data_IF_430150661362
#
_entry.id   IF_430150661362
#
_cell.length_a   1.000
_cell.length_b   1.000
_cell.length_c   1.000
_cell.angle_alpha   90.00
_cell.angle_beta   90.00
_cell.angle_gamma   90.00
#
_symmetry.space_group_name_H-M   'P 1'
#
loop_
_entity.id
_entity.type
_entity.pdbx_description
1 polymer ?
#
# COMPACT_ATOMS: atom_id res chain seq x y z
N UNK A 1 5.19 2.23 -19.49
CA UNK A 1 3.85 2.59 -18.86
C UNK A 1 4.15 2.60 -17.14
N UNK A 2 4.18 3.27 -16.55
CA UNK A 2 4.53 3.56 -15.02
C UNK A 2 3.10 3.68 -14.32
N UNK A 3 3.39 2.47 -13.16
CA UNK A 3 1.69 2.24 -12.80
C UNK A 3 1.66 3.30 -11.20
N UNK A 4 0.35 3.56 -11.37
CA UNK A 4 -0.50 4.00 -10.29
C UNK A 4 0.45 4.16 -8.83
N UNK A 5 1.35 4.25 -8.02
CA UNK A 5 1.70 4.28 -6.63
C UNK A 5 0.64 4.35 -5.65
N UNK A 6 0.22 3.77 -4.73
CA UNK A 6 -0.30 3.41 -3.60
C UNK A 6 -0.19 4.39 -2.74
N UNK A 7 -1.02 4.75 -1.75
CA UNK A 7 -0.99 5.66 -0.77
C UNK A 7 -0.52 4.79 0.58
N UNK A 8 0.90 5.64 1.71
CA UNK A 8 1.25 5.21 3.15
C UNK A 8 1.09 6.16 3.29
N UNK A 9 1.04 6.26 5.00
CA UNK A 9 0.58 7.04 6.07
C UNK A 9 1.63 6.68 6.52
N UNK A 10 2.59 7.25 7.44
CA UNK A 10 3.27 7.23 8.63
C UNK A 10 3.02 8.00 9.73
N UNK A 11 2.79 8.21 10.59
CA UNK A 11 2.72 9.26 11.70
C UNK A 11 2.09 10.15 11.06
N UNK A 12 2.36 11.46 10.49
CA UNK A 12 1.73 12.07 9.88
C UNK A 12 1.85 13.04 8.45
N UNK A 13 3.18 12.03 8.09
CA UNK A 13 3.51 12.47 6.43
C UNK A 13 2.70 11.23 5.53
N UNK A 14 2.55 11.77 4.29
CA UNK A 14 1.99 10.74 3.29
C UNK A 14 2.80 10.54 2.08
N UNK A 15 2.85 9.32 2.12
CA UNK A 15 4.55 8.44 1.23
C UNK A 15 3.69 8.27 -0.22
N UNK A 16 4.21 8.51 -1.24
CA UNK A 16 4.09 7.27 -2.26
C UNK A 16 4.55 6.03 -2.51
N UNK A 17 3.95 4.77 -2.10
CA UNK A 17 3.59 3.43 -1.75
C UNK A 17 4.16 2.53 -3.27
N UNK A 18 5.21 2.48 -3.79
CA UNK A 18 5.59 0.71 -4.91
C UNK A 18 5.23 -0.32 -4.90
N UNK A 19 5.41 -0.77 -3.56
CA UNK A 19 5.02 -2.06 -3.42
C UNK A 19 3.69 -2.24 -2.91
N UNK A 20 3.34 -3.72 -3.77
CA UNK A 20 1.54 -3.41 -3.57
C UNK A 20 1.58 -4.69 -1.97
N UNK A 21 1.30 -4.13 -1.18
CA UNK A 21 1.49 -5.13 0.06
C UNK A 21 0.24 -6.32 -0.15
N UNK A 22 -0.84 -5.60 -0.53
CA UNK A 22 -2.53 -6.54 -0.88
C UNK A 22 -1.95 -7.90 -1.66
N UNK A 23 -0.67 -7.59 -2.83
CA UNK A 23 -0.95 -8.32 -3.96
C UNK A 23 -0.39 -10.02 -3.88
N UNK A 24 0.29 -10.69 -2.57
CA UNK A 24 0.05 -11.54 -1.87
C UNK A 24 -0.95 -12.04 -1.11
N UNK A 25 -1.87 -11.56 -1.05
CA UNK A 25 -2.81 -12.32 -0.24
C UNK A 25 -4.09 -12.24 -1.41
N UNK A 26 -4.01 -11.72 -2.56
CA UNK A 26 -4.54 -11.88 -3.29
C UNK A 26 -4.21 -13.18 -4.24
N UNK A 27 -3.04 -13.12 -4.66
CA UNK A 27 -2.40 -14.84 -4.93
C UNK A 27 -2.93 -16.00 -4.29
N UNK A 28 -3.70 -15.82 -2.92
CA UNK A 28 -4.14 -17.38 -2.43
C UNK A 28 -5.75 -17.30 -2.54
N UNK A 29 -5.98 -16.51 -3.58
CA UNK A 29 -7.47 -15.90 -3.66
C UNK A 29 -7.89 -15.93 -4.88
N UNK A 30 -7.83 -16.76 -5.64
CA UNK A 30 -8.21 -16.33 -7.56
C UNK A 30 -9.02 -15.86 -7.88
N UNK A 31 -10.45 -16.03 -6.96
CA UNK A 31 -11.79 -16.08 -7.64
C UNK A 31 -11.50 -14.10 -7.25
N UNK A 32 -10.78 -13.44 -6.82
CA UNK A 32 -10.67 -11.83 -6.56
C UNK A 32 -9.78 -11.47 -7.44
N UNK A 33 -10.45 -11.37 -8.87
CA UNK A 33 -9.47 -11.00 -9.76
C UNK A 33 -10.35 -9.75 -10.09
N UNK A 34 -8.99 -8.53 -9.95
CA UNK A 34 -9.41 -6.82 -9.85
C UNK A 34 -9.40 -6.66 -11.59
N UNK A 35 -10.15 -6.03 -12.01
CA UNK A 35 -10.30 -5.69 -13.53
C UNK A 35 -9.04 -4.20 -13.47
N UNK A 36 -7.92 -4.33 -14.48
CA UNK A 36 -7.55 -3.29 -14.74
C UNK A 36 -8.32 -2.53 -16.12
N UNK A 37 -9.03 -1.20 -15.58
CA UNK A 37 -9.71 -0.10 -16.05
C UNK A 37 -8.78 1.07 -16.68
N UNK A 38 -7.18 0.74 -16.46
CA UNK A 38 -6.46 1.65 -17.35
C UNK A 38 -5.31 0.97 -16.82
N UNK A 39 -4.73 1.83 -18.22
CA UNK A 39 -3.24 1.10 -18.26
C UNK A 39 -2.05 1.98 -17.28
N UNK A 40 -2.51 2.72 -16.97
CA UNK A 40 -1.87 3.37 -15.32
C UNK A 40 -2.25 2.55 -14.30
N UNK A 41 -2.64 1.12 -14.23
CA UNK A 41 -3.13 0.57 -12.71
C UNK A 41 -3.64 -0.94 -13.66
N UNK A 42 -2.74 -1.64 -14.10
CA UNK A 42 -2.59 -2.77 -14.35
C UNK A 42 -3.23 -3.80 -13.11
N UNK A 43 -2.79 -3.39 -12.17
CA UNK A 43 -3.77 -4.28 -10.80
C UNK A 43 -4.89 -4.21 -10.93
N UNK A 44 -5.47 -3.26 -11.01
CA UNK A 44 -6.60 -2.81 -11.36
C UNK A 44 -7.47 -2.53 -9.31
N UNK A 45 -6.80 -2.04 -8.97
CA UNK A 45 -7.11 -1.72 -7.80
C UNK A 45 -5.89 -0.41 -7.24
N UNK A 46 -6.15 0.19 -6.45
CA UNK A 46 -4.89 1.35 -5.87
C UNK A 46 -5.55 0.78 -4.35
N UNK A 47 -4.58 0.83 -3.36
CA UNK A 47 -4.78 0.25 -1.77
C UNK A 47 -4.31 1.90 -0.97
N UNK A 48 -4.59 2.30 0.19
CA UNK A 48 -4.45 3.15 0.84
C UNK A 48 -4.14 2.49 2.25
N UNK A 49 -2.57 2.84 2.72
CA UNK A 49 -1.68 1.84 3.71
C UNK A 49 -1.66 2.73 4.82
N UNK A 50 -1.57 2.66 6.53
CA UNK A 50 -0.91 3.28 7.32
C UNK A 50 0.18 2.67 8.32
N UNK A 51 1.00 2.88 8.69
CA UNK A 51 2.00 2.66 9.60
C UNK A 51 1.56 3.26 10.73
N UNK A 52 0.92 2.61 12.11
CA UNK A 52 0.36 3.34 13.06
C UNK A 52 1.58 1.97 14.02
N UNK A 53 1.45 2.33 15.45
CA UNK A 53 2.50 1.91 16.30
C UNK A 53 2.90 0.74 15.75
N UNK A 54 3.72 0.53 14.99
CA UNK A 54 4.04 -0.01 14.13
C UNK A 54 3.64 -1.30 13.41
N UNK A 55 2.09 -0.96 13.26
CA UNK A 55 1.90 -2.45 12.46
C UNK A 55 1.25 -1.27 11.01
N UNK A 56 1.81 -2.26 10.10
CA UNK A 56 0.95 -2.16 9.09
C UNK A 56 -0.90 -2.48 8.94
N UNK A 57 -1.63 -1.35 8.36
CA UNK A 57 -2.96 -1.65 8.29
C UNK A 57 -3.41 -1.30 6.43
N UNK A 58 -4.34 -2.03 6.14
CA UNK A 58 -4.96 -1.80 5.01
C UNK A 58 -6.24 -0.82 5.53
N UNK A 59 -6.25 0.79 5.39
CA UNK A 59 -7.28 1.36 5.35
C UNK A 59 -8.58 1.95 4.29
N UNK A 60 -7.77 1.69 3.43
CA UNK A 60 -8.98 2.16 2.20
C UNK A 60 -8.59 1.34 0.77
N UNK A 61 -9.37 0.96 0.22
CA UNK A 61 -9.02 0.08 -1.39
C UNK A 61 -10.09 0.68 -2.24
N UNK A 62 -9.63 0.94 -3.70
CA UNK A 62 -10.63 1.21 -4.73
C UNK A 62 -9.80 0.31 -5.87
N UNK A 63 -10.71 -0.99 -5.75
CA UNK A 63 -10.70 -1.65 -6.92
C UNK A 63 -12.06 -2.01 -7.62
N UNK A 64 -12.14 -2.66 -9.08
CA UNK A 64 -13.47 -3.23 -9.49
C UNK A 64 -13.55 -4.65 -9.96
N UNK A 65 -14.34 -5.18 -9.40
CA UNK A 65 -14.40 -6.99 -9.70
C UNK A 65 -16.04 -6.73 -10.19
N UNK A 66 -16.14 -7.42 -11.62
CA UNK A 66 -17.46 -7.34 -11.95
C UNK A 66 -18.31 -6.60 -12.45
N UNK A 67 -17.33 -5.35 -12.71
CA UNK A 67 -17.97 -4.18 -13.16
C UNK A 67 -18.00 -3.12 -11.78
N UNK A 68 -18.35 -3.83 -10.38
CA UNK A 68 -18.35 -3.38 -8.98
C UNK A 68 -16.98 -2.43 -8.57
N UNK A 69 -17.21 -1.55 -7.78
CA UNK A 69 -16.28 -0.82 -7.10
C UNK A 69 -16.51 -1.42 -5.75
N UNK A 70 -15.29 -2.15 -5.08
CA UNK A 70 -14.74 -2.87 -3.92
C UNK A 70 -13.86 -2.38 -3.28
N UNK A 71 -14.16 -1.99 -1.50
CA UNK A 71 -13.80 -1.50 -0.63
C UNK A 71 -12.74 -2.64 -0.14
N UNK A 72 -12.22 -2.29 1.61
CA UNK A 72 -11.93 -3.04 2.65
C UNK A 72 -12.88 -3.70 2.98
N UNK A 73 -14.08 -3.33 3.09
CA UNK A 73 -15.64 -4.09 3.80
C UNK A 73 -15.57 -4.93 2.95
N UNK A 74 -15.47 -5.09 1.32
CA UNK A 74 -16.17 -5.84 0.58
C UNK A 74 -15.55 -7.09 0.50
N UNK A 75 -13.67 -6.80 0.74
CA UNK A 75 -12.55 -7.89 0.86
C UNK A 75 -12.83 -8.74 2.28
N UNK A 76 -13.22 -7.87 3.25
CA UNK A 76 -12.42 -8.36 4.78
C UNK A 76 -14.17 -8.39 5.93
N UNK A 77 -15.12 -9.01 5.23
CA UNK A 77 -16.08 -9.17 5.94
C UNK A 77 -16.87 -7.82 6.94
N UNK A 78 -17.03 -6.75 6.00
CA UNK A 78 -17.58 -5.46 6.32
C UNK A 78 -16.27 -4.79 7.11
N UNK A 79 -15.05 -5.15 7.21
CA UNK A 79 -14.37 -4.09 7.96
C UNK A 79 -13.83 -2.71 7.37
N UNK A 80 -13.62 -1.98 8.01
CA UNK A 80 -13.34 -0.47 7.61
C UNK A 80 -11.35 -0.47 7.23
N UNK A 81 -10.99 -1.51 8.32
CA UNK A 81 -9.52 -1.27 8.30
C UNK A 81 -9.52 -2.74 8.50
N UNK A 82 -7.87 -3.21 8.48
CA UNK A 82 -7.39 -4.50 8.59
C UNK A 82 -5.83 -4.88 8.73
N UNK A 83 -5.46 -4.85 9.62
CA UNK A 83 -4.16 -5.55 10.27
C UNK A 83 -3.36 -5.93 9.34
N UNK A 84 -2.52 -5.68 8.23
CA UNK A 84 -1.79 -6.65 6.91
C UNK A 84 -1.35 -7.80 7.48
N UNK A 85 -1.32 -8.45 8.68
CA UNK A 85 -0.67 -9.53 9.42
C UNK A 85 0.25 -10.57 8.20
N UNK A 86 -1.18 -10.42 6.95
CA UNK A 86 -0.20 -11.57 5.59
C UNK A 86 0.83 -11.19 5.15
N UNK A 87 1.28 -9.64 5.32
CA UNK A 87 2.15 -9.24 4.41
C UNK A 87 3.30 -9.28 5.23
N UNK A 88 5.02 -9.89 4.51
CA UNK A 88 5.80 -9.96 5.27
C UNK A 88 6.96 -9.31 3.94
N UNK A 89 7.68 -8.84 4.26
CA UNK A 89 8.55 -7.90 2.57
C UNK A 89 9.21 -6.66 3.32
N UNK A 90 9.39 -5.81 1.82
CA UNK A 90 10.08 -4.58 1.81
C UNK A 90 8.56 -3.64 1.27
N UNK A 91 8.85 -2.62 2.17
CA UNK A 91 8.16 -1.23 1.49
C UNK A 91 8.88 -1.05 0.54
N UNK A 92 8.45 0.12 -0.24
CA UNK A 92 9.37 0.92 -1.14
C UNK A 92 8.96 2.18 -0.93
N UNK A 93 8.56 3.35 -0.63
CA UNK A 93 7.92 4.53 -1.33
C UNK A 93 8.88 5.45 -1.30
N UNK A 94 8.50 6.67 -2.02
CA UNK A 94 8.88 8.08 -2.36
C UNK A 94 9.18 8.76 -0.81
N UNK A 95 9.86 9.59 -0.73
CA UNK A 95 9.86 10.78 0.36
C UNK A 95 8.69 11.58 0.15
N UNK A 96 7.72 12.23 1.50
CA UNK A 96 6.50 12.65 1.55
C UNK A 96 6.25 13.58 0.02
N UNK A 97 5.14 13.63 0.14
CA UNK A 97 4.84 14.38 -1.06
C UNK A 97 5.35 16.12 -0.93
N UNK A 98 5.04 16.62 0.42
CA UNK A 98 5.81 17.58 1.15
C UNK A 98 6.82 18.33 0.97
N UNK A 99 7.39 17.22 1.64
CA UNK A 99 9.30 17.42 0.85
C UNK A 99 10.02 17.33 0.17
N UNK A 100 9.46 17.31 -0.94
CA UNK A 100 9.95 17.37 -2.36
C UNK A 100 10.41 18.97 -2.64
N UNK A 101 11.54 19.23 -2.28
CA UNK A 101 12.13 20.46 -2.62
C UNK A 101 12.54 20.34 -3.93
N UNK A 102 12.46 21.19 -5.40
CA UNK A 102 12.63 21.39 -6.46
C UNK A 102 14.15 21.35 -6.49
N UNK A 103 14.12 19.93 -7.66
CA UNK A 103 15.84 19.68 -8.16
C UNK A 103 16.39 18.79 -7.02
N UNK A 104 16.08 18.43 -5.95
CA UNK A 104 16.19 17.29 -5.21
C UNK A 104 16.03 16.11 -5.78
N UNK A 105 16.75 15.29 -5.59
CA UNK A 105 16.63 13.92 -6.05
C UNK A 105 15.98 13.06 -4.99
N UNK A 106 14.99 12.49 -5.31
CA UNK A 106 14.12 11.62 -4.47
C UNK A 106 14.52 10.13 -4.32
N UNK A 107 15.37 10.19 -3.00
CA UNK A 107 15.69 8.71 -2.71
C UNK A 107 14.67 8.17 -2.02
N UNK A 108 14.23 6.80 -2.89
CA UNK A 108 13.43 5.84 -2.35
C UNK A 108 13.89 5.11 -1.12
N UNK A 109 12.73 5.53 0.00
CA UNK A 109 12.93 4.71 1.18
C UNK A 109 12.21 3.22 1.38
N UNK A 110 13.19 2.91 2.12
CA UNK A 110 12.51 1.09 2.28
C UNK A 110 12.72 0.99 4.33
N UNK A 111 11.63 -0.25 4.22
CA UNK A 111 11.17 -0.46 5.39
C UNK A 111 10.91 -2.22 5.51
N UNK A 112 11.77 -2.53 6.08
CA UNK A 112 11.28 -4.29 6.22
C UNK A 112 9.53 -4.88 7.28
N UNK A 113 8.80 -5.27 6.54
CA UNK A 113 7.78 -5.44 7.26
C UNK A 113 7.87 -6.86 7.36
N UNK A 114 7.14 -7.75 8.70
CA UNK A 114 7.50 -9.43 9.27
C UNK A 114 6.05 -9.28 9.66
N UNK A 115 5.02 -10.25 9.12
CA UNK A 115 3.81 -10.52 9.62
C UNK A 115 3.05 -9.12 9.49
N UNK A 116 2.99 -8.17 8.78
CA UNK A 116 2.52 -6.51 9.02
C UNK A 116 3.26 -6.02 10.12
N UNK A 117 3.98 -6.35 10.42
CA UNK A 117 4.90 -5.24 11.84
C UNK A 117 6.11 -4.70 11.14
N UNK A 118 6.00 -3.68 11.75
CA UNK A 118 8.16 -3.05 11.24
C UNK A 118 8.78 -3.52 11.89
N UNK A 119 10.29 -4.39 11.03
CA UNK A 119 10.86 -5.18 11.52
C UNK A 119 12.14 -4.13 12.39
N UNK A 120 11.64 -3.43 13.51
CA UNK A 120 12.84 -3.14 14.30
C UNK A 120 13.70 -1.93 13.76
N UNK A 121 13.86 -1.03 12.66
CA UNK A 121 14.76 -0.05 11.57
C UNK A 121 13.60 1.03 12.08
N UNK A 122 13.75 1.60 12.89
CA UNK A 122 13.20 3.06 12.54
C UNK A 122 13.98 3.37 11.41
N UNK A 123 13.14 4.25 10.29
CA UNK A 123 13.55 5.01 9.53
C UNK A 123 13.76 6.36 10.01
N UNK A 124 14.84 7.03 10.67
CA UNK A 124 15.24 7.93 11.07
C UNK A 124 16.68 8.19 10.41
N UNK A 125 16.71 9.92 10.16
CA UNK A 125 17.93 9.89 9.51
C UNK A 125 19.21 9.55 10.70
N UNK A 126 20.35 8.86 10.05
CA UNK A 126 21.19 9.09 10.92
C UNK A 126 22.55 10.50 10.44
#
# INVERSE_FOLDING_TARGET
MEQIPETLWIEHDVYRLYTAPLAPWLRTRPELAFEARSDACSRGYIGRWQIDGGQLWLIDLHGWIDGRLWRVADLFDGQAEIPAEWFSGQLVFEPSIDSLKEGAMAQMQRVAIQNGRLSAARPGPA
#
